data_IF_610104502381
#
_entry.id   IF_610104502381
#
_cell.length_a   1.000
_cell.length_b   1.000
_cell.length_c   1.000
_cell.angle_alpha   90.00
_cell.angle_beta   90.00
_cell.angle_gamma   90.00
#
_symmetry.space_group_name_H-M   'P 1'
#
loop_
_entity.id
_entity.type
_entity.pdbx_description
1 polymer ?
#
# COMPACT_ATOMS: atom_id res chain seq x y z
N UNK A 1 -13.71 3.08 -4.03
CA UNK A 1 -13.21 3.80 -3.22
C UNK A 1 -12.38 4.85 -4.31
N UNK A 2 -12.73 6.06 -3.90
CA UNK A 2 -12.02 6.81 -4.85
C UNK A 2 -10.47 6.92 -4.48
N UNK A 3 -10.25 7.20 -5.83
CA UNK A 3 -8.24 7.91 -5.59
C UNK A 3 -7.46 8.05 -4.66
N UNK A 4 -7.00 7.68 -4.35
CA UNK A 4 -5.70 8.30 -3.60
C UNK A 4 -4.78 9.18 -3.88
N UNK A 5 -3.85 9.35 -2.99
CA UNK A 5 -2.50 10.09 -3.39
C UNK A 5 -1.59 9.34 -2.81
N UNK A 6 -0.22 9.32 -3.14
CA UNK A 6 0.98 8.47 -2.88
C UNK A 6 1.58 9.24 -1.80
N UNK A 7 1.51 8.86 -0.45
CA UNK A 7 2.05 9.51 0.47
C UNK A 7 3.21 9.06 0.97
N UNK A 8 3.55 7.56 0.40
CA UNK A 8 4.94 7.12 0.66
C UNK A 8 4.90 6.11 -0.62
N UNK A 9 6.54 6.48 -1.33
CA UNK A 9 6.68 5.23 -2.21
C UNK A 9 8.47 4.61 -1.87
N UNK A 10 8.66 3.77 -1.00
CA UNK A 10 9.84 3.80 -0.67
C UNK A 10 10.22 1.98 -1.16
N UNK A 11 11.74 1.92 -1.49
CA UNK A 11 12.39 0.98 -2.49
C UNK A 11 12.74 -0.34 -1.37
N UNK A 12 13.18 0.13 -0.23
CA UNK A 12 14.10 -0.45 1.02
C UNK A 12 13.42 0.05 2.46
N UNK A 13 12.29 -0.08 2.59
CA UNK A 13 11.95 0.03 3.99
C UNK A 13 12.14 -1.21 4.64
N UNK A 14 13.06 -1.24 6.12
CA UNK A 14 13.41 -1.93 6.67
C UNK A 14 12.28 -2.87 7.20
N UNK A 15 12.31 -4.03 6.53
CA UNK A 15 11.43 -5.53 7.32
C UNK A 15 10.47 -5.31 6.37
N UNK A 16 9.86 -4.66 5.42
CA UNK A 16 8.89 -4.51 5.01
C UNK A 16 9.52 -4.72 3.20
N UNK A 17 10.21 -4.37 2.90
CA UNK A 17 11.04 -4.13 1.53
C UNK A 17 10.69 -3.47 0.71
N UNK A 18 9.87 -3.26 -0.57
CA UNK A 18 9.29 -2.26 -1.31
C UNK A 18 8.18 -1.76 -0.55
N UNK A 19 7.93 -0.72 -0.27
CA UNK A 19 6.18 -0.26 0.52
C UNK A 19 6.16 0.66 -0.01
N UNK A 20 4.43 0.70 -0.42
CA UNK A 20 3.50 1.93 -0.60
C UNK A 20 2.43 2.43 0.22
N UNK A 21 2.35 3.50 0.40
CA UNK A 21 0.81 3.93 1.14
C UNK A 21 0.59 5.13 0.19
N UNK A 22 -1.10 4.62 0.21
CA UNK A 22 -2.19 5.64 0.01
C UNK A 22 -2.76 6.39 0.77
N UNK A 23 -3.34 7.62 0.56
CA UNK A 23 -3.76 8.29 1.24
C UNK A 23 -5.00 8.84 0.74
N UNK A 24 -6.60 8.01 0.91
CA UNK A 24 -7.48 8.05 0.24
C UNK A 24 -8.91 9.42 0.72
N UNK A 25 -7.99 10.41 1.82
CA UNK A 25 -8.89 11.28 1.99
C UNK A 25 -9.61 10.46 3.14
N UNK A 26 -10.61 11.69 3.90
CA UNK A 26 -11.16 11.23 4.87
C UNK A 26 -10.16 10.30 6.03
N UNK A 27 -9.67 10.45 6.27
CA UNK A 27 -8.48 9.67 7.48
C UNK A 27 -8.12 7.95 7.17
N UNK A 28 -8.36 7.74 5.70
CA UNK A 28 -8.24 6.25 5.12
C UNK A 28 -6.69 6.36 4.25
N UNK A 29 -6.03 5.46 4.97
CA UNK A 29 -4.76 5.17 4.32
C UNK A 29 -4.78 3.52 4.06
N UNK A 30 -3.68 3.26 2.93
CA UNK A 30 -3.93 1.80 2.47
C UNK A 30 -2.12 1.67 2.60
N UNK A 31 -1.87 0.73 3.17
CA UNK A 31 -0.01 0.28 3.16
C UNK A 31 0.06 -0.78 2.35
N UNK A 32 0.96 -1.42 1.25
CA UNK A 32 1.11 -2.24 0.62
C UNK A 32 2.67 -2.86 0.75
N UNK A 33 2.78 -3.82 1.40
CA UNK A 33 4.68 -3.78 1.26
C UNK A 33 4.79 -5.74 0.80
N UNK A 34 6.35 -5.63 0.46
CA UNK A 34 6.74 -6.66 0.50
C UNK A 34 6.87 -6.69 -1.58
N UNK A 35 6.29 -5.98 -2.17
CA UNK A 35 6.28 -5.35 -3.41
C UNK A 35 7.43 -6.29 -4.10
N UNK A 36 7.00 -6.89 -5.30
CA UNK A 36 8.94 -6.64 -6.50
C UNK A 36 8.92 -5.45 -7.34
N UNK A 37 7.94 -4.77 -7.35
CA UNK A 37 7.95 -3.03 -8.07
C UNK A 37 6.94 -2.78 -7.76
N UNK A 38 7.23 -0.87 -7.49
CA UNK A 38 6.61 0.24 -7.90
C UNK A 38 5.93 0.83 -8.82
N UNK A 39 5.30 0.99 -9.45
CA UNK A 39 4.66 1.52 -10.63
C UNK A 39 4.27 3.10 -10.40
N UNK A 40 4.41 3.67 -9.04
CA UNK A 40 4.07 4.68 -9.23
C UNK A 40 4.72 5.19 -7.64
N UNK A 41 5.14 6.86 -8.05
CA UNK A 41 6.14 7.38 -6.97
C UNK A 41 5.34 8.72 -5.76
N UNK A 42 6.17 8.96 -5.24
CA UNK A 42 5.47 10.18 -3.62
C UNK A 42 4.97 11.04 -4.49
N UNK A 43 3.69 11.30 -4.10
CA UNK A 43 3.25 12.44 -4.35
C UNK A 43 2.34 12.89 -5.78
N UNK A 44 2.23 10.91 -5.94
CA UNK A 44 0.78 10.98 -7.13
C UNK A 44 -0.16 10.64 -7.31
N UNK A 45 -0.84 11.39 -7.76
CA UNK A 45 -2.36 10.82 -7.45
C UNK A 45 -2.45 9.65 -8.34
N UNK A 46 -3.40 8.50 -7.90
CA UNK A 46 -3.63 7.06 -8.10
C UNK A 46 -5.62 7.48 -8.58
N UNK A 47 -5.82 6.38 -9.27
CA UNK A 47 -7.35 6.16 -9.38
C UNK A 47 -7.42 4.80 -9.23
N UNK A 48 -9.07 4.42 -8.55
CA UNK A 48 -9.51 3.10 -8.67
C UNK A 48 -9.06 2.61 -10.29
N UNK A 49 -9.04 1.33 -9.74
CA UNK A 49 -8.24 -0.15 -11.06
C UNK A 49 -6.59 0.57 -11.49
N UNK A 50 -5.95 0.89 -11.00
CA UNK A 50 -4.88 2.00 -11.64
C UNK A 50 -3.87 0.79 -10.67
N UNK A 51 -2.91 0.49 -11.61
CA UNK A 51 -1.81 -0.59 -11.31
C UNK A 51 -0.71 0.39 -10.11
N UNK A 52 -0.66 0.24 -8.85
CA UNK A 52 0.35 0.98 -8.12
C UNK A 52 1.36 -0.08 -8.01
N UNK A 53 1.30 -1.42 -7.62
CA UNK A 53 2.60 -1.78 -7.31
C UNK A 53 2.70 -3.21 -7.99
N UNK A 54 3.46 -3.98 -7.99
CA UNK A 54 3.95 -5.26 -8.41
C UNK A 54 3.56 -6.50 -7.43
N UNK A 55 3.38 -7.36 -6.83
CA UNK A 55 3.79 -7.67 -5.15
C UNK A 55 4.26 -9.14 -5.59
N UNK A 56 5.16 -9.28 -4.65
CA UNK A 56 6.79 -9.98 -4.82
C UNK A 56 6.81 -10.35 -2.96
N UNK A 57 8.28 -11.10 -2.93
CA UNK A 57 8.34 -10.98 -1.69
C UNK A 57 9.66 -10.57 -1.04
N UNK A 58 10.13 -9.58 -1.37
CA UNK A 58 10.68 -8.19 -0.94
C UNK A 58 10.88 -8.26 0.62
N UNK A 59 12.32 -7.90 0.88
CA UNK A 59 12.19 -7.67 2.47
C UNK A 59 12.19 -8.87 3.32
N UNK A 60 11.53 -9.02 4.51
CA UNK A 60 11.49 -10.29 5.27
C UNK A 60 10.75 -10.87 5.27
N UNK A 61 10.08 -11.37 3.96
CA UNK A 61 9.06 -12.22 3.15
C UNK A 61 9.34 -12.87 2.96
N UNK A 62 8.72 -14.00 3.93
CA UNK A 62 9.50 -15.74 3.41
C UNK A 62 8.42 -16.33 2.68
N UNK A 63 7.63 -15.65 2.13
CA UNK A 63 6.75 -16.14 0.38
C UNK A 63 5.87 -14.87 -0.04
N UNK A 64 5.79 -15.52 -1.22
CA UNK A 64 5.23 -14.54 -1.81
C UNK A 64 3.67 -14.22 -1.31
N UNK A 65 3.92 -12.74 -0.86
CA UNK A 65 2.15 -12.68 -0.76
C UNK A 65 1.90 -11.15 -0.51
N UNK A 66 0.76 -10.56 -0.69
CA UNK A 66 0.55 -9.09 -0.33
C UNK A 66 0.32 -8.81 0.83
N UNK A 67 1.00 -8.12 1.41
CA UNK A 67 0.61 -7.85 2.90
C UNK A 67 0.02 -6.43 2.30
N UNK A 68 -1.58 -6.66 2.68
CA UNK A 68 -2.14 -5.06 2.88
C UNK A 68 -2.89 -4.73 4.39
N UNK A 69 -2.65 -3.65 4.47
CA UNK A 69 -3.12 -2.59 5.54
C UNK A 69 -4.09 -1.78 5.34
N UNK A 70 -5.36 -1.72 5.98
CA UNK A 70 -6.10 -0.32 6.03
C UNK A 70 -6.39 0.43 7.50
N UNK A 71 -5.99 1.45 7.66
CA UNK A 71 -6.04 2.21 8.39
C UNK A 71 -6.77 3.22 8.54
N UNK A 72 -7.45 3.92 9.91
CA UNK A 72 -8.73 4.87 9.69
C UNK A 72 -8.30 6.07 10.81
N UNK A 73 -7.83 7.29 10.58
CA UNK A 73 -7.17 7.75 11.71
C UNK A 73 -5.79 7.76 11.98
N UNK A 74 -5.42 6.84 11.45
CA UNK A 74 -3.57 6.08 11.92
C UNK A 74 -4.22 4.59 12.81
N UNK A 75 -5.18 4.39 12.65
CA UNK A 75 -5.83 3.12 13.52
C UNK A 75 -6.16 2.14 12.55
N UNK A 76 -4.77 0.52 12.73
CA UNK A 76 -5.24 -0.02 11.92
C UNK A 76 -6.47 -1.10 12.01
N UNK A 77 -7.04 -1.01 10.65
CA UNK A 77 -8.40 -1.57 10.71
C UNK A 77 -8.61 -3.13 9.95
N UNK A 78 -9.48 -3.97 10.32
CA UNK A 78 -9.73 -5.10 9.56
C UNK A 78 -10.03 -4.70 8.45
N UNK A 79 -9.47 -5.16 7.24
CA UNK A 79 -9.72 -4.98 5.73
C UNK A 79 -10.97 -6.15 5.58
N UNK A 80 -10.90 -7.16 6.18
CA UNK A 80 -11.96 -7.82 5.48
C UNK A 80 -13.25 -7.40 5.90
N UNK A 81 -13.58 -6.59 6.42
CA UNK A 81 -14.90 -5.79 6.97
C UNK A 81 -15.45 -4.58 6.15
N UNK A 82 -14.10 -4.00 4.94
CA UNK A 82 -14.73 -2.93 4.60
C UNK A 82 -14.28 -3.42 2.56
N UNK A 83 -14.37 -4.66 2.44
CA UNK A 83 -14.04 -5.00 0.76
C UNK A 83 -15.45 -5.85 0.73
N UNK A 84 -16.50 -4.79 -0.13
CA UNK A 84 -17.34 -5.39 -0.38
C UNK A 84 -17.08 -6.19 -1.94
#
# INVERSE_FOLDING_TARGET
ADGGRVVLACNQMRGYGRALVLDHGNGYTTAYAHNRELLVGEGEAVRQGQAIARAGSTGRATSTRLEFRLYRHGVAQDPARHLR
#
